data_IF_345427693299
#
_entry.id   IF_345427693299
#
_cell.length_a   1.000
_cell.length_b   1.000
_cell.length_c   1.000
_cell.angle_alpha   90.00
_cell.angle_beta   90.00
_cell.angle_gamma   90.00
#
_symmetry.space_group_name_H-M   'P 1'
#
loop_
_entity.id
_entity.type
_entity.pdbx_description
1 polymer ?
#
# COMPACT_ATOMS: atom_id res chain seq x y z
N UNK A 1 -8.87 -15.32 9.51
CA UNK A 1 -7.32 -15.70 8.40
C UNK A 1 -7.38 -14.47 7.41
N UNK A 2 -5.89 -14.68 7.17
CA UNK A 2 -5.39 -13.44 6.24
C UNK A 2 -5.86 -13.34 4.65
N UNK A 3 -6.07 -11.93 4.44
CA UNK A 3 -6.58 -12.34 2.90
C UNK A 3 -6.12 -11.21 2.17
N UNK A 4 -5.49 -11.80 0.79
CA UNK A 4 -4.82 -11.33 -0.25
C UNK A 4 -5.95 -10.30 -1.05
N UNK A 5 -5.31 -9.06 -1.21
CA UNK A 5 -6.06 -7.93 -1.13
C UNK A 5 -5.77 -7.42 -2.75
N UNK A 6 -4.57 -7.95 -3.23
CA UNK A 6 -4.01 -7.85 -4.62
C UNK A 6 -2.62 -7.21 -4.85
N UNK A 7 -2.08 -6.89 -5.51
CA UNK A 7 -0.67 -6.08 -5.73
C UNK A 7 -0.95 -4.69 -6.30
N UNK A 8 -0.53 -3.88 -5.33
CA UNK A 8 -1.31 -2.09 -5.73
C UNK A 8 0.49 -1.67 -5.81
N UNK A 9 0.44 -0.48 -6.27
CA UNK A 9 1.62 0.44 -6.88
C UNK A 9 1.26 1.93 -5.66
N UNK A 10 2.00 1.79 -4.82
CA UNK A 10 2.26 2.56 -3.92
C UNK A 10 3.59 3.62 -3.75
N UNK A 11 3.64 5.07 -3.41
CA UNK A 11 4.69 5.45 -2.99
C UNK A 11 6.00 4.99 -4.25
N UNK A 12 6.99 5.77 -3.50
CA UNK A 12 8.66 5.91 -4.66
C UNK A 12 9.55 6.25 -3.65
N UNK A 13 10.56 5.09 -3.94
CA UNK A 13 11.60 5.56 -3.13
C UNK A 13 12.75 6.73 -3.85
N UNK A 14 13.22 7.47 -2.92
CA UNK A 14 14.16 8.56 -2.75
C UNK A 14 15.27 8.68 -1.97
N UNK A 15 16.06 9.23 -3.09
CA UNK A 15 17.70 9.13 -2.56
C UNK A 15 17.97 10.70 -3.13
N UNK A 16 18.22 11.59 -1.91
CA UNK A 16 18.41 12.81 -1.56
C UNK A 16 17.52 13.71 -2.53
N UNK A 17 15.68 12.91 -2.23
CA UNK A 17 15.18 13.83 -3.11
C UNK A 17 14.72 13.63 -4.42
N UNK A 18 15.46 12.67 -5.28
CA UNK A 18 15.43 12.57 -6.23
C UNK A 18 14.51 10.74 -6.24
N UNK A 19 13.49 10.88 -7.11
CA UNK A 19 12.78 9.47 -6.94
C UNK A 19 13.67 8.54 -8.27
N UNK A 20 13.73 7.32 -8.16
CA UNK A 20 14.66 6.12 -8.05
C UNK A 20 13.53 5.00 -9.09
N UNK A 21 14.20 4.54 -9.68
CA UNK A 21 13.38 3.74 -10.63
C UNK A 21 13.57 2.30 -9.40
N UNK A 22 11.88 1.47 -9.85
CA UNK A 22 11.75 0.58 -9.63
C UNK A 22 13.19 -0.72 -9.76
N UNK A 23 13.67 -1.18 -9.43
CA UNK A 23 14.58 -2.26 -9.57
C UNK A 23 14.05 -3.30 -10.67
N UNK A 24 14.15 -3.58 -11.74
CA UNK A 24 13.62 -4.44 -12.92
C UNK A 24 14.39 -6.02 -13.00
N UNK A 25 15.82 -5.68 -12.19
CA UNK A 25 16.21 -6.89 -11.75
C UNK A 25 16.51 -6.89 -10.54
N UNK A 26 15.52 -7.19 -9.69
CA UNK A 26 15.70 -7.11 -7.97
C UNK A 26 16.85 -8.38 -7.69
N UNK A 27 17.97 -7.56 -7.76
CA UNK A 27 19.00 -9.04 -6.72
C UNK A 27 20.18 -7.68 -7.18
N UNK A 28 21.13 -8.01 -6.52
CA UNK A 28 22.22 -6.89 -5.51
C UNK A 28 23.12 -6.29 -6.72
N UNK A 29 23.59 -5.06 -6.80
CA UNK A 29 23.92 -4.36 -7.78
C UNK A 29 25.11 -4.70 -7.91
N UNK A 30 24.94 -4.32 -9.74
CA UNK A 30 26.85 -4.96 -10.15
C UNK A 30 26.75 -5.93 -10.34
N UNK A 31 25.92 -7.21 -9.93
CA UNK A 31 26.83 -8.36 -9.66
C UNK A 31 25.26 -9.39 -10.24
N UNK A 32 25.96 -10.51 -9.92
CA UNK A 32 24.59 -11.91 -10.31
C UNK A 32 24.68 -12.85 -9.24
N UNK A 33 23.49 -13.32 -9.01
CA UNK A 33 23.35 -14.33 -7.98
C UNK A 33 24.06 -15.80 -8.26
N UNK A 34 25.44 -16.10 -7.79
CA UNK A 34 26.14 -17.73 -8.16
C UNK A 34 26.92 -17.63 -9.83
N UNK A 35 26.59 -18.30 -10.47
CA UNK A 35 26.88 -18.49 -11.59
C UNK A 35 26.30 -18.08 -13.04
N UNK A 36 25.15 -17.97 -12.76
CA UNK A 36 23.72 -17.97 -13.52
C UNK A 36 23.73 -16.41 -14.37
N UNK A 37 25.08 -15.70 -15.07
CA UNK A 37 25.42 -14.39 -15.17
C UNK A 37 24.53 -13.89 -16.85
N UNK A 38 23.52 -14.74 -17.63
CA UNK A 38 22.93 -14.83 -18.62
C UNK A 38 22.05 -13.76 -18.29
N UNK A 39 21.16 -13.45 -17.33
CA UNK A 39 20.44 -12.45 -17.13
C UNK A 39 20.63 -10.65 -16.57
N UNK A 40 21.75 -10.91 -16.73
CA UNK A 40 22.05 -9.49 -16.15
C UNK A 40 22.86 -9.00 -14.35
N UNK A 41 23.12 -7.88 -14.45
CA UNK A 41 23.20 -7.33 -13.17
C UNK A 41 22.30 -6.78 -12.39
N UNK A 42 22.41 -7.26 -11.69
CA UNK A 42 20.92 -6.97 -10.54
C UNK A 42 21.50 -5.07 -10.21
N UNK A 43 19.70 -4.43 -10.12
CA UNK A 43 19.85 -3.26 -10.25
C UNK A 43 18.99 -2.23 -8.71
N UNK A 44 19.22 -3.12 -7.83
CA UNK A 44 18.29 -2.43 -6.12
C UNK A 44 20.03 -1.79 -5.90
N UNK A 45 19.40 -0.15 -5.53
CA UNK A 45 20.34 0.54 -4.94
C UNK A 45 20.96 0.34 -4.02
N UNK A 46 22.19 0.27 -4.01
CA UNK A 46 23.19 0.33 -2.38
C UNK A 46 23.13 1.33 -1.77
N UNK A 47 23.24 1.37 -0.66
CA UNK A 47 23.13 2.12 0.46
C UNK A 47 24.44 2.37 0.83
N UNK A 48 24.39 4.28 0.99
CA UNK A 48 25.76 5.22 1.15
C UNK A 48 25.34 6.45 1.58
N UNK A 49 26.06 6.84 2.50
CA UNK A 49 25.93 7.99 3.03
C UNK A 49 24.50 8.06 4.36
N UNK A 50 23.86 8.94 5.05
CA UNK A 50 23.13 9.00 5.73
C UNK A 50 21.68 8.46 5.42
N UNK A 51 21.25 7.49 5.76
CA UNK A 51 19.97 6.71 6.07
C UNK A 51 18.25 7.57 6.02
N UNK A 52 18.58 9.07 6.64
CA UNK A 52 17.99 10.26 6.30
C UNK A 52 17.60 10.50 5.04
N UNK A 53 18.33 10.34 3.98
CA UNK A 53 18.39 10.33 2.78
C UNK A 53 17.74 9.85 1.75
N UNK A 54 17.78 8.41 2.46
CA UNK A 54 16.98 7.22 1.94
C UNK A 54 15.05 7.23 2.72
N UNK A 55 14.40 7.98 1.34
CA UNK A 55 13.22 7.32 1.74
C UNK A 55 12.09 7.36 1.17
N UNK A 56 10.60 6.82 1.50
CA UNK A 56 9.71 6.19 1.23
C UNK A 56 9.12 7.43 1.16
N UNK A 57 8.04 8.20 0.13
CA UNK A 57 7.44 9.44 -0.11
C UNK A 57 6.44 9.29 -1.01
N UNK A 58 5.51 10.01 -1.53
CA UNK A 58 4.41 10.43 -2.35
C UNK A 58 5.09 9.24 -3.69
N UNK A 59 3.67 8.85 -4.19
CA UNK A 59 3.84 8.11 -5.30
C UNK A 59 4.27 9.02 -6.71
N UNK A 60 5.53 8.55 -7.59
CA UNK A 60 5.51 9.38 -8.75
C UNK A 60 5.02 8.90 -9.52
N UNK A 61 4.38 10.39 -10.31
CA UNK A 61 3.35 9.96 -11.38
C UNK A 61 4.22 8.94 -12.74
N UNK A 62 5.35 8.62 -12.70
CA UNK A 62 6.31 7.53 -13.46
C UNK A 62 5.81 6.39 -12.85
N UNK A 63 4.86 5.51 -13.68
CA UNK A 63 4.95 4.19 -13.29
C UNK A 63 5.72 3.40 -13.12
N UNK A 64 7.17 4.11 -13.74
CA UNK A 64 8.32 3.04 -13.65
C UNK A 64 9.13 3.03 -12.07
N UNK A 65 8.66 4.20 -11.45
CA UNK A 65 9.00 4.61 -10.13
C UNK A 65 8.45 4.21 -8.53
N UNK A 66 7.26 3.53 -9.00
CA UNK A 66 6.21 3.40 -8.40
C UNK A 66 6.22 1.93 -7.19
N UNK A 67 6.33 1.84 -6.36
CA UNK A 67 6.94 0.71 -5.35
C UNK A 67 5.75 0.00 -5.42
N UNK A 68 5.55 -1.06 -5.63
CA UNK A 68 4.46 -2.33 -5.79
C UNK A 68 4.75 -3.58 -4.79
N UNK A 69 3.18 -3.76 -3.86
CA UNK A 69 3.25 -4.31 -2.66
C UNK A 69 2.06 -5.23 -2.85
N UNK A 70 2.17 -6.28 -2.07
CA UNK A 70 1.22 -7.73 -1.77
C UNK A 70 0.64 -6.82 -0.92
N UNK A 71 -0.88 -6.77 -0.89
CA UNK A 71 -1.59 -6.23 -0.28
C UNK A 71 -2.34 -7.36 0.45
N UNK A 72 -2.07 -6.97 2.27
CA UNK A 72 -2.73 -8.70 2.87
C UNK A 72 -3.47 -8.01 4.19
N UNK A 73 -4.55 -8.51 4.60
CA UNK A 73 -6.13 -8.25 5.38
C UNK A 73 -5.01 -9.44 6.45
N UNK A 74 -4.51 -8.78 7.58
CA UNK A 74 -4.72 -9.62 8.56
C UNK A 74 -5.62 -9.45 10.07
N UNK A 75 -6.57 -10.12 9.82
CA UNK A 75 -7.14 -9.32 11.32
C UNK A 75 -8.01 -7.73 11.29
N UNK A 76 -7.49 -7.40 11.66
CA UNK A 76 -7.53 -5.54 11.94
C UNK A 76 -6.69 -4.70 11.40
N UNK A 77 -5.39 -5.67 10.84
CA UNK A 77 -4.66 -4.99 9.70
C UNK A 77 -4.53 -4.46 8.24
N UNK A 78 -4.20 -4.04 7.60
CA UNK A 78 -3.78 -4.22 6.37
C UNK A 78 -2.49 -3.81 6.46
N UNK A 79 -1.86 -4.77 5.94
CA UNK A 79 -0.33 -4.99 5.38
C UNK A 79 0.12 -4.54 4.30
N UNK A 80 0.66 -4.00 3.64
CA UNK A 80 1.49 -3.66 2.39
C UNK A 80 2.93 -4.05 2.48
N UNK A 81 3.21 -5.28 1.63
CA UNK A 81 4.71 -5.88 1.69
C UNK A 81 5.36 -5.81 0.96
N UNK A 82 6.79 -4.83 0.63
CA UNK A 82 7.04 -5.02 -0.68
C UNK A 82 7.66 -6.39 -1.46
N UNK A 83 7.28 -6.39 -2.23
CA UNK A 83 7.06 -7.70 -3.45
C UNK A 83 9.17 -7.74 -3.45
N UNK A 84 10.01 -6.57 -3.05
CA UNK A 84 11.07 -6.93 -3.24
C UNK A 84 11.40 -6.35 -2.50
N UNK A 85 13.41 -6.49 -2.21
CA UNK A 85 14.58 -5.46 -1.47
C UNK A 85 14.20 -4.34 -2.24
N UNK A 86 14.39 -3.17 -1.77
CA UNK A 86 14.41 -1.84 -2.43
C UNK A 86 15.99 -1.08 -1.97
N UNK A 87 16.64 -1.36 -0.99
CA UNK A 87 17.92 -0.87 -0.75
C UNK A 87 18.63 -2.32 -0.43
N UNK A 88 19.97 -2.21 -0.98
CA UNK A 88 21.16 -3.28 -0.17
C UNK A 88 22.23 -2.66 0.25
N UNK A 89 23.16 -3.81 1.28
CA UNK A 89 24.33 -3.04 1.99
C UNK A 89 23.98 -2.14 3.61
N UNK A 90 22.87 -2.44 3.98
CA UNK A 90 22.53 -1.37 4.64
C UNK A 90 22.32 -2.20 6.02
N UNK A 91 23.01 -1.82 7.24
CA UNK A 91 22.83 -2.88 8.69
C UNK A 91 21.62 -2.88 8.90
N UNK A 92 21.43 -4.03 9.65
CA UNK A 92 20.10 -3.61 10.54
C UNK A 92 20.31 -2.62 11.63
N UNK A 93 21.40 -2.52 11.92
CA UNK A 93 21.31 -1.69 13.60
C UNK A 93 21.56 -0.12 13.01
N UNK A 94 21.59 -0.22 11.70
CA UNK A 94 21.11 1.45 11.12
C UNK A 94 19.79 1.41 10.91
N UNK A 95 19.14 0.82 10.17
CA UNK A 95 17.70 0.44 10.52
C UNK A 95 16.80 0.61 11.62
N UNK A 96 17.53 -0.14 12.50
CA UNK A 96 17.15 -0.04 14.29
C UNK A 96 17.09 1.22 14.93
N UNK A 97 18.54 2.16 14.47
CA UNK A 97 18.63 3.14 15.33
C UNK A 97 17.87 4.11 14.62
N UNK A 98 16.95 4.26 13.26
CA UNK A 98 16.05 5.14 13.24
C UNK A 98 14.73 4.85 12.80
N UNK A 99 14.62 3.50 13.49
CA UNK A 99 12.90 2.72 14.37
C UNK A 99 12.80 2.00 13.00
N UNK A 100 12.95 1.85 11.85
CA UNK A 100 12.57 1.19 10.56
C UNK A 100 12.15 -0.46 11.39
N UNK A 101 13.03 -0.92 12.48
CA UNK A 101 12.69 -2.12 12.98
C UNK A 101 11.45 -2.13 13.16
N UNK A 102 11.07 -1.83 14.35
CA UNK A 102 9.52 -1.61 15.08
C UNK A 102 8.99 -0.93 14.44
N UNK A 103 8.87 -0.03 13.53
CA UNK A 103 8.09 0.73 12.86
C UNK A 103 8.48 2.32 13.06
N UNK A 104 8.63 2.97 12.15
CA UNK A 104 8.76 4.54 11.83
C UNK A 104 7.52 5.24 11.15
N UNK A 105 6.68 5.65 12.21
CA UNK A 105 5.39 6.60 11.12
C UNK A 105 5.98 7.14 9.92
N UNK A 106 5.64 6.97 8.43
CA UNK A 106 5.55 7.79 6.92
C UNK A 106 4.49 7.83 7.01
N UNK A 107 4.42 9.04 5.73
CA UNK A 107 3.15 9.57 4.94
C UNK A 107 3.41 9.35 3.17
N UNK A 108 2.44 8.44 2.91
CA UNK A 108 2.36 8.17 1.28
C UNK A 108 0.95 8.86 1.07
N UNK A 109 1.31 9.80 -0.22
CA UNK A 109 -0.18 10.79 -0.51
C UNK A 109 -1.32 11.14 0.02
N UNK A 110 -0.63 11.62 1.22
CA UNK A 110 -1.41 11.97 2.73
C UNK A 110 -1.49 10.89 3.56
N UNK A 111 -1.48 9.88 3.19
CA UNK A 111 -1.91 8.77 4.30
C UNK A 111 -0.71 8.30 4.89
N UNK A 112 -1.22 8.10 6.09
CA UNK A 112 0.11 6.93 7.11
C UNK A 112 -0.25 6.00 7.55
N UNK A 113 1.00 5.61 7.60
CA UNK A 113 1.87 4.24 7.76
C UNK A 113 2.80 3.76 8.84
N UNK A 114 3.13 2.72 9.09
CA UNK A 114 3.95 2.54 10.22
C UNK A 114 4.91 1.44 9.73
N UNK A 115 6.36 1.96 8.80
CA UNK A 115 6.88 1.30 7.93
C UNK A 115 8.00 0.60 8.64
N UNK A 116 7.95 -0.70 8.47
CA UNK A 116 8.98 -1.87 9.45
C UNK A 116 9.63 -2.88 8.87
N UNK A 117 10.06 -3.63 9.55
CA UNK A 117 10.09 -5.05 8.61
C UNK A 117 9.38 -5.97 8.80
N UNK A 118 8.98 -6.67 8.53
CA UNK A 118 8.52 -7.99 8.54
C UNK A 118 9.18 -8.98 9.50
N UNK A 119 8.39 -9.72 10.17
CA UNK A 119 8.70 -11.12 11.49
C UNK A 119 9.29 -12.15 10.61
N UNK A 120 10.29 -12.18 10.62
CA UNK A 120 11.00 -14.14 10.25
C UNK A 120 11.53 -14.77 10.87
N UNK A 121 10.82 -14.97 12.09
CA UNK A 121 11.67 -15.80 13.09
C UNK A 121 12.93 -15.79 14.14
N UNK A 122 13.21 -16.02 14.90
CA UNK A 122 14.45 -15.37 15.94
C UNK A 122 15.18 -16.74 15.98
N UNK A 123 14.85 -17.99 15.76
CA UNK A 123 15.90 -19.45 15.17
C UNK A 123 15.31 -20.21 14.10
N UNK A 124 16.45 -21.11 14.03
CA UNK A 124 16.20 -22.43 12.40
C UNK A 124 15.39 -22.90 13.42
N UNK A 125 13.94 -23.31 12.21
CA UNK A 125 12.34 -24.03 12.70
C UNK A 125 12.71 -25.37 12.67
N UNK A 126 14.21 -25.97 12.29
CA UNK A 126 14.61 -27.35 13.12
C UNK A 126 15.82 -27.42 12.78
N UNK A 127 15.97 -27.13 14.25
CA UNK A 127 17.48 -27.83 14.49
C UNK A 127 18.58 -26.78 14.50
N UNK A 128 19.09 -27.45 13.06
CA UNK A 128 20.44 -26.31 12.30
C UNK A 128 20.00 -26.22 11.28
N UNK A 129 18.98 -26.89 10.36
CA UNK A 129 18.28 -26.48 8.73
C UNK A 129 18.15 -25.42 8.41
N UNK A 130 19.00 -24.62 7.73
CA UNK A 130 18.66 -23.43 7.42
C UNK A 130 17.74 -23.48 6.45
N UNK A 131 17.23 -24.42 5.84
CA UNK A 131 15.72 -24.62 4.58
C UNK A 131 14.63 -24.70 5.49
N UNK A 132 14.80 -24.51 6.70
CA UNK A 132 13.30 -25.22 7.32
C UNK A 132 12.22 -23.71 7.41
N UNK A 133 12.93 -22.95 7.44
CA UNK A 133 12.55 -21.79 8.08
C UNK A 133 12.20 -21.08 9.10
N UNK A 134 11.84 -20.07 9.50
CA UNK A 134 11.99 -19.60 10.73
C UNK A 134 11.38 -20.17 12.27
N UNK A 135 11.36 -20.50 13.34
CA UNK A 135 10.53 -20.34 14.62
C UNK A 135 10.60 -18.91 15.24
N UNK A 136 9.24 -18.51 15.68
CA UNK A 136 8.16 -18.90 15.87
C UNK A 136 7.59 -19.18 14.56
N UNK A 137 6.94 -20.32 14.30
CA UNK A 137 6.46 -20.61 12.89
C UNK A 137 5.25 -19.31 12.29
N UNK A 138 4.46 -18.29 13.52
CA UNK A 138 3.63 -17.66 12.95
C UNK A 138 3.98 -16.06 12.55
N UNK A 139 5.52 -15.97 12.20
CA UNK A 139 5.76 -15.23 11.77
C UNK A 139 5.62 -14.65 10.42
N UNK A 140 5.29 -13.53 9.77
CA UNK A 140 4.99 -12.98 8.82
C UNK A 140 5.39 -13.49 7.57
N UNK A 141 7.03 -13.76 7.55
CA UNK A 141 7.77 -14.43 5.84
C UNK A 141 7.20 -15.83 5.96
N UNK A 142 7.21 -16.81 7.09
CA UNK A 142 6.29 -18.06 6.41
C UNK A 142 5.40 -17.51 6.12
N UNK A 143 4.30 -17.47 7.64
CA UNK A 143 2.74 -17.18 7.05
C UNK A 143 2.15 -16.15 5.29
N UNK A 144 3.40 -15.30 4.80
CA UNK A 144 2.42 -14.44 4.09
C UNK A 144 3.66 -14.85 2.81
N UNK A 145 4.88 -14.91 2.98
CA UNK A 145 5.91 -14.95 1.84
C UNK A 145 6.13 -16.49 1.43
N UNK A 146 5.93 -17.16 2.14
CA UNK A 146 6.01 -18.84 1.91
C UNK A 146 4.62 -19.40 2.01
N UNK A 147 3.33 -18.09 2.16
CA UNK A 147 1.88 -18.65 2.41
C UNK A 147 1.76 -19.62 2.81
N UNK A 148 2.47 -20.31 4.08
CA UNK A 148 2.17 -21.50 4.81
C UNK A 148 0.17 -21.43 5.51
N UNK A 149 0.14 -20.33 5.22
CA UNK A 149 -1.23 -19.87 6.18
C UNK A 149 -2.57 -19.99 5.01
N UNK A 150 -1.69 -20.85 3.24
CA UNK A 150 -2.77 -20.84 2.69
C UNK A 150 -4.03 -19.72 1.82
N UNK A 151 -3.03 -18.74 1.98
CA UNK A 151 -4.18 -17.63 1.34
C UNK A 151 -4.70 -17.53 0.49
N UNK A 152 -5.72 -17.34 -0.02
CA UNK A 152 -6.40 -18.10 -1.59
C UNK A 152 -5.49 -16.84 -2.31
N UNK A 153 -5.01 -16.93 -3.91
CA UNK A 153 -4.63 -16.28 -4.06
C UNK A 153 -2.89 -15.47 -4.39
N UNK A 154 -2.52 -16.06 -3.52
CA UNK A 154 -0.93 -15.72 -3.49
C UNK A 154 -0.35 -17.55 -4.12
N UNK A 155 0.79 -17.18 -4.80
CA UNK A 155 1.14 -18.19 -5.06
C UNK A 155 1.95 -18.98 -4.15
N UNK A 156 2.13 -20.47 -4.19
CA UNK A 156 2.94 -21.39 -2.63
C UNK A 156 4.27 -21.88 -3.62
N UNK A 157 5.15 -21.74 -2.60
CA UNK A 157 6.85 -21.89 -3.05
C UNK A 157 6.54 -23.74 -3.84
N UNK A 158 7.12 -23.69 -4.98
CA UNK A 158 6.97 -25.09 -5.28
C UNK A 158 8.33 -25.75 -4.78
N UNK A 159 8.32 -27.23 -4.77
CA UNK A 159 9.11 -27.89 -4.62
C UNK A 159 10.88 -27.64 -4.48
N UNK A 160 10.96 -26.61 -5.61
CA UNK A 160 12.40 -26.25 -6.43
C UNK A 160 12.31 -25.05 -5.54
N UNK A 161 11.55 -24.28 -4.91
CA UNK A 161 11.71 -22.81 -4.23
C UNK A 161 11.99 -22.98 -3.19
N UNK A 162 12.23 -24.31 -2.43
CA UNK A 162 12.20 -25.07 -1.30
C UNK A 162 13.53 -25.75 -1.24
N UNK A 163 14.10 -26.27 -2.31
CA UNK A 163 15.66 -27.23 -2.67
C UNK A 163 16.74 -26.09 -2.00
N UNK A 164 17.67 -26.61 -2.01
CA UNK A 164 19.02 -26.34 -1.90
C UNK A 164 19.93 -25.87 -3.22
N UNK A 165 19.26 -25.56 -3.99
CA UNK A 165 19.97 -24.95 -5.72
C UNK A 165 19.77 -23.54 -5.95
N UNK A 166 20.16 -23.06 -6.32
CA UNK A 166 20.09 -22.09 -7.34
C UNK A 166 20.12 -21.82 -8.52
N UNK A 167 18.91 -21.74 -9.05
CA UNK A 167 19.21 -22.11 -10.30
C UNK A 167 17.79 -20.52 -10.93
N UNK A 168 17.81 -21.32 -12.27
CA UNK A 168 16.70 -20.35 -13.48
C UNK A 168 14.94 -21.06 -13.12
N UNK A 169 15.33 -22.16 -12.73
CA UNK A 169 13.61 -22.81 -12.07
C UNK A 169 13.16 -21.83 -11.00
N UNK A 170 13.71 -21.40 -10.10
CA UNK A 170 13.83 -20.29 -8.74
C UNK A 170 13.96 -19.09 -9.44
N UNK A 171 14.47 -18.75 -10.45
CA UNK A 171 13.97 -17.02 -10.93
C UNK A 171 12.55 -17.30 -11.22
N UNK A 172 12.52 -17.93 -12.47
CA UNK A 172 11.72 -17.63 -13.35
C UNK A 172 10.50 -18.48 -12.90
N UNK A 173 10.43 -19.11 -11.57
CA UNK A 173 9.65 -19.67 -10.69
C UNK A 173 8.61 -18.64 -10.65
N UNK A 174 6.82 -19.05 -10.53
CA UNK A 174 6.00 -18.14 -10.03
C UNK A 174 5.54 -17.19 -8.99
N UNK A 175 6.34 -18.24 -7.77
CA UNK A 175 6.25 -17.72 -6.71
C UNK A 175 7.51 -16.43 -6.19
N UNK A 176 8.44 -16.99 -7.22
CA UNK A 176 10.35 -15.74 -7.13
C UNK A 176 9.71 -14.55 -8.13
N UNK A 177 8.45 -14.89 -9.17
CA UNK A 177 8.17 -13.87 -9.69
C UNK A 177 7.13 -12.46 -8.84
N UNK A 178 7.01 -13.09 -7.95
CA UNK A 178 5.87 -12.46 -7.17
C UNK A 178 7.12 -11.59 -6.51
N UNK A 179 7.93 -12.32 -5.42
CA UNK A 179 8.32 -12.06 -4.16
C UNK A 179 9.92 -11.84 -4.16
N UNK A 180 10.41 -11.82 -5.59
CA UNK A 180 11.47 -11.18 -5.95
C UNK A 180 12.70 -11.85 -4.80
N UNK A 181 12.75 -13.31 -3.73
CA UNK A 181 13.69 -13.41 -3.02
C UNK A 181 15.13 -14.37 -3.41
N UNK A 182 14.76 -14.99 -4.57
CA UNK A 182 16.01 -15.29 -5.33
C UNK A 182 17.23 -14.59 -5.42
N UNK A 183 18.45 -15.10 -4.62
CA UNK A 183 19.30 -14.49 -4.51
C UNK A 183 19.25 -13.04 -3.48
N UNK A 184 18.76 -12.66 -3.08
CA UNK A 184 18.27 -11.79 -2.44
C UNK A 184 18.57 -12.16 -0.96
N UNK A 185 18.94 -11.61 0.58
CA UNK A 185 18.52 -12.09 1.99
C UNK A 185 18.15 -10.54 2.06
N UNK A 186 16.56 -11.09 2.58
CA UNK A 186 15.73 -9.48 3.36
C UNK A 186 15.94 -9.38 4.47
N UNK A 187 16.86 -8.32 5.35
CA UNK A 187 16.39 -8.86 6.88
C UNK A 187 15.19 -8.50 7.67
N UNK A 188 15.26 -9.23 9.17
CA UNK A 188 13.70 -9.45 9.34
C UNK A 188 13.60 -8.87 11.05
N UNK A 189 12.48 -8.18 11.29
CA UNK A 189 12.32 -8.02 12.37
C UNK A 189 13.17 -8.48 13.45
N UNK A 190 13.44 -9.53 14.05
CA UNK A 190 13.80 -10.35 15.00
C UNK A 190 15.32 -10.17 15.46
N UNK A 191 16.10 -9.89 16.27
CA UNK A 191 17.09 -9.85 16.48
C UNK A 191 17.44 -11.55 17.37
N UNK A 192 18.68 -12.34 16.78
CA UNK A 192 18.76 -13.53 17.42
C UNK A 192 20.37 -13.25 17.81
N UNK A 193 20.41 -13.96 18.92
CA UNK A 193 21.25 -13.97 19.80
C UNK A 193 22.00 -12.79 19.47
N UNK A 194 22.18 -11.84 19.53
CA UNK A 194 23.15 -10.67 19.44
C UNK A 194 23.72 -10.23 17.73
N UNK A 195 22.41 -11.07 17.20
CA UNK A 195 22.70 -11.37 15.43
C UNK A 195 21.44 -10.33 14.91
N UNK A 196 21.04 -10.92 13.87
CA UNK A 196 19.66 -10.23 13.09
C UNK A 196 19.57 -11.64 12.15
N UNK A 197 18.17 -11.84 11.95
CA UNK A 197 17.47 -12.40 11.04
C UNK A 197 17.56 -12.18 9.87
N UNK A 198 17.84 -13.10 8.77
CA UNK A 198 17.60 -12.68 7.34
C UNK A 198 16.96 -13.96 7.10
N UNK A 199 15.98 -13.92 5.65
CA UNK A 199 15.20 -14.59 4.89
C UNK A 199 15.83 -14.62 3.08
N UNK A 200 15.13 -15.47 3.08
CA UNK A 200 15.38 -15.98 1.22
C UNK A 200 16.97 -16.06 0.96
N UNK A 201 17.04 -15.56 -0.31
CA UNK A 201 18.10 -16.01 -1.21
C UNK A 201 19.11 -17.32 -1.78
N UNK A 202 18.90 -18.60 -0.81
CA UNK A 202 18.87 -19.58 -1.66
C UNK A 202 17.40 -20.60 -1.87
N UNK A 203 16.74 -20.16 -0.98
CA UNK A 203 15.23 -20.76 -0.80
C UNK A 203 14.34 -19.36 -0.28
N UNK A 204 13.25 -19.90 -0.99
CA UNK A 204 11.87 -19.00 -0.37
C UNK A 204 11.53 -19.26 0.89
N UNK A 205 12.30 -20.04 1.56
CA UNK A 205 12.18 -20.57 3.11
C UNK A 205 13.56 -20.35 3.98
N UNK A 206 14.47 -20.08 2.88
CA UNK A 206 15.77 -19.91 3.88
C UNK A 206 16.10 -19.10 5.25
N UNK A 207 16.62 -19.94 5.79
CA UNK A 207 16.53 -19.10 7.28
C UNK A 207 18.36 -18.50 7.55
N UNK A 208 18.80 -17.79 8.05
CA UNK A 208 20.12 -17.23 8.39
C UNK A 208 20.21 -16.02 9.28
N UNK A 209 21.70 -16.31 10.14
CA UNK A 209 21.85 -14.58 10.83
C UNK A 209 22.85 -14.25 10.53
N UNK A 210 22.95 -12.76 10.31
CA UNK A 210 24.40 -12.27 10.08
C UNK A 210 24.51 -10.95 11.71
N UNK A 211 25.30 -10.80 11.61
CA UNK A 211 26.12 -9.66 12.66
C UNK A 211 25.07 -8.61 12.65
N UNK A 212 24.75 -7.54 13.41
CA UNK A 212 23.88 -6.81 13.13
C UNK A 212 24.59 -5.33 13.06
N UNK A 213 25.88 -5.20 12.23
CA UNK A 213 26.54 -4.35 12.12
C UNK A 213 27.14 -4.70 10.26
N UNK A 214 27.05 -6.06 10.17
CA UNK A 214 27.15 -7.08 9.06
C UNK A 214 26.64 -6.11 7.92
N UNK A 215 27.32 -5.59 7.11
CA UNK A 215 26.48 -5.00 5.59
C UNK A 215 27.35 -5.95 4.60
N UNK A 216 26.53 -6.37 3.70
CA UNK A 216 27.07 -7.36 2.41
C UNK A 216 25.98 -6.86 1.27
N UNK A 217 26.67 -7.34 0.25
CA UNK A 217 25.65 -6.64 -0.78
C UNK A 217 24.73 -7.41 -1.42
N UNK A 218 24.70 -8.51 -0.90
CA UNK A 218 23.11 -9.26 -1.18
C UNK A 218 21.84 -9.26 0.23
N UNK A 219 22.30 -8.46 0.86
CA UNK A 219 21.12 -8.42 1.99
C UNK A 219 20.60 -7.02 1.77
N UNK A 220 19.43 -6.96 1.75
CA UNK A 220 18.38 -5.75 1.54
C UNK A 220 17.40 -5.44 2.75
N UNK A 221 16.86 -4.06 2.65
CA UNK A 221 15.88 -3.81 3.17
C UNK A 221 14.50 -3.84 2.22
N UNK A 222 13.58 -4.91 2.71
CA UNK A 222 12.31 -5.28 2.64
C UNK A 222 11.30 -4.05 3.27
N UNK A 223 10.75 -3.44 3.12
CA UNK A 223 9.85 -2.69 3.73
C UNK A 223 8.57 -3.02 3.77
N UNK A 224 7.59 -2.89 5.12
CA UNK A 224 6.12 -3.49 5.04
C UNK A 224 5.88 -2.14 5.48
N UNK A 225 4.80 -1.86 4.89
CA UNK A 225 3.48 -0.77 5.54
C UNK A 225 2.47 -1.33 5.97
N UNK A 226 2.18 -1.02 7.02
CA UNK A 226 1.14 -1.05 8.15
C UNK A 226 0.04 -0.23 7.68
N UNK A 227 -1.27 -0.04 7.15
CA UNK A 227 -1.73 1.02 7.52
C UNK A 227 -2.30 1.72 8.53
N UNK A 228 -1.74 2.93 8.64
CA UNK A 228 -2.03 3.61 9.79
C UNK A 228 -3.64 3.97 10.05
N UNK A 229 -4.31 4.50 8.81
CA UNK A 229 -5.16 5.02 8.09
C UNK A 229 -6.16 4.68 7.26
N UNK A 230 -5.89 3.54 6.31
CA UNK A 230 -7.34 2.86 5.95
C UNK A 230 -7.83 1.57 6.03
N UNK A 231 -8.57 1.72 5.98
CA UNK A 231 -9.69 0.18 6.30
C UNK A 231 -9.62 -0.51 7.07
N UNK A 232 -10.57 0.00 8.02
CA UNK A 232 -11.75 -1.14 8.77
C UNK A 232 -12.85 -1.13 7.98
N UNK A 233 -12.18 -2.31 6.41
CA UNK A 233 -13.34 -3.11 6.13
C UNK A 233 -13.89 -4.11 6.92
N UNK A 234 -14.60 -3.32 7.91
CA UNK A 234 -15.37 -4.31 8.30
C UNK A 234 -17.04 -3.48 9.05
N UNK A 235 -17.65 -3.24 8.03
CA UNK A 235 -18.95 -2.40 8.15
C UNK A 235 -19.05 -1.52 9.49
N UNK A 236 -18.26 -0.72 9.84
CA UNK A 236 -18.93 0.25 11.04
C UNK A 236 -17.54 1.56 10.75
N UNK A 237 -17.51 1.92 9.50
CA UNK A 237 -17.01 2.91 8.90
C UNK A 237 -18.18 4.23 8.99
N UNK A 238 -18.24 5.01 9.98
CA UNK A 238 -18.48 6.11 10.18
C UNK A 238 -18.71 6.91 8.79
N UNK A 239 -20.01 6.76 8.49
CA UNK A 239 -20.35 7.85 7.31
C UNK A 239 -21.16 9.15 7.28
N UNK A 240 -20.39 10.23 7.15
CA UNK A 240 -20.81 11.52 7.22
C UNK A 240 -21.76 12.13 6.06
N UNK A 241 -22.49 13.04 6.54
CA UNK A 241 -23.59 14.16 5.49
C UNK A 241 -23.06 15.30 6.15
N UNK A 242 -23.08 16.13 5.76
CA UNK A 242 -23.69 17.76 5.73
C UNK A 242 -25.03 18.02 5.70
N UNK A 243 -25.88 18.71 7.47
CA UNK A 243 -26.87 18.75 6.95
C UNK A 243 -26.84 20.56 7.27
N UNK A 244 -27.43 21.16 6.53
CA UNK A 244 -28.19 22.70 6.51
C UNK A 244 -29.29 23.05 5.75
N UNK A 245 -30.04 23.95 6.34
CA UNK A 245 -31.39 24.05 6.16
C UNK A 245 -32.07 23.09 5.70
N UNK A 246 -32.41 22.52 6.68
CA UNK A 246 -32.74 20.73 6.41
C UNK A 246 -32.75 20.57 5.06
N UNK A 247 -31.48 20.78 4.40
CA UNK A 247 -30.97 19.73 3.19
C UNK A 247 -30.09 19.34 3.63
N UNK A 248 -29.27 17.61 2.89
CA UNK A 248 -28.34 17.21 2.67
C UNK A 248 -27.60 17.50 1.67
N UNK A 249 -26.32 17.15 1.79
CA UNK A 249 -25.21 17.46 1.06
C UNK A 249 -23.62 16.47 1.25
N UNK A 250 -23.35 15.88 0.06
CA UNK A 250 -22.05 15.16 0.06
C UNK A 250 -20.61 16.54 -0.08
N UNK A 251 -19.86 16.16 0.37
CA UNK A 251 -18.45 16.98 0.03
C UNK A 251 -17.39 15.77 -0.51
N UNK A 252 -17.65 14.23 -0.82
CA UNK A 252 -17.03 13.78 -1.66
C UNK A 252 -16.69 13.88 -3.12
N UNK A 253 -15.61 14.91 -3.30
CA UNK A 253 -15.37 15.18 -4.50
C UNK A 253 -15.92 16.33 -4.93
N UNK A 254 -16.52 17.48 -3.78
CA UNK A 254 -17.26 18.39 -4.53
C UNK A 254 -18.11 18.08 -3.54
N UNK A 255 -18.94 19.52 -3.15
CA UNK A 255 -19.97 20.26 -2.24
C UNK A 255 -21.41 20.30 -3.46
N UNK A 256 -22.13 18.90 -3.21
CA UNK A 256 -23.18 18.62 -3.67
C UNK A 256 -24.13 18.87 -2.95
N UNK A 257 -25.42 19.62 -3.77
CA UNK A 257 -26.56 18.73 -3.18
C UNK A 257 -27.37 18.01 -3.21
N UNK A 258 -27.95 16.83 -2.37
CA UNK A 258 -28.99 15.78 -2.10
C UNK A 258 -30.15 16.07 -1.88
N UNK A 259 -30.69 17.03 -1.62
CA UNK A 259 -32.00 17.88 -1.39
C UNK A 259 -32.39 17.08 0.25
N UNK A 260 -33.78 17.68 0.25
CA UNK A 260 -34.76 17.14 1.07
C UNK A 260 -34.91 15.90 1.62
N UNK A 261 -34.89 15.17 2.66
CA UNK A 261 -35.09 14.05 3.26
C UNK A 261 -36.21 14.12 4.02
N UNK A 262 -37.88 13.02 4.37
CA UNK A 262 -38.76 13.11 5.02
C UNK A 262 -38.75 11.78 5.74
N UNK A 263 -37.60 10.78 5.43
CA UNK A 263 -37.75 9.02 6.42
C UNK A 263 -36.51 8.70 6.45
N UNK A 264 -36.43 8.37 7.29
CA UNK A 264 -34.69 7.07 7.87
C UNK A 264 -34.47 6.35 7.11
N UNK A 265 -35.33 5.82 6.44
CA UNK A 265 -34.44 4.90 5.04
C UNK A 265 -34.13 5.62 4.20
N UNK A 266 -34.53 6.67 3.49
CA UNK A 266 -34.20 7.43 3.15
C UNK A 266 -32.67 7.89 3.00
N UNK A 267 -32.62 8.45 4.64
CA UNK A 267 -31.63 8.91 4.59
C UNK A 267 -30.32 8.16 5.03
N UNK A 268 -30.76 6.63 5.31
CA UNK A 268 -29.66 5.56 5.41
C UNK A 268 -29.19 5.57 3.72
N UNK A 269 -30.13 5.34 3.03
CA UNK A 269 -29.78 4.95 1.39
C UNK A 269 -28.81 6.53 1.21
N UNK A 270 -29.07 8.00 1.40
CA UNK A 270 -28.11 8.49 1.42
C UNK A 270 -26.53 7.97 1.51
N UNK A 271 -26.72 8.11 3.09
CA UNK A 271 -25.36 7.38 3.72
C UNK A 271 -24.43 6.52 3.05
N UNK A 272 -25.22 5.53 2.55
CA UNK A 272 -24.70 4.37 2.26
C UNK A 272 -23.77 4.31 0.91
N UNK A 273 -24.84 5.60 0.26
CA UNK A 273 -24.50 6.17 -1.83
C UNK A 273 -23.46 7.07 -1.68
N UNK A 274 -24.04 8.05 -0.52
CA UNK A 274 -23.00 9.36 -0.56
C UNK A 274 -22.03 9.72 0.72
N UNK A 275 -22.44 8.71 1.60
CA UNK A 275 -21.28 9.34 2.80
C UNK A 275 -20.47 9.54 2.38
N UNK A 276 -19.58 10.60 3.01
CA UNK A 276 -18.30 10.46 3.19
C UNK A 276 -17.66 10.08 4.39
N UNK A 277 -16.33 9.87 4.33
CA UNK A 277 -15.75 8.75 5.18
C UNK A 277 -14.56 9.71 6.02
N UNK A 278 -13.70 10.50 5.66
CA UNK A 278 -13.26 11.58 5.61
C UNK A 278 -13.63 12.92 6.35
N UNK A 279 -13.34 13.44 7.31
CA UNK A 279 -13.90 14.91 7.93
C UNK A 279 -12.73 15.89 7.60
N UNK A 280 -11.48 15.24 6.75
CA UNK A 280 -10.71 16.52 6.70
C UNK A 280 -11.07 16.78 5.13
N UNK A 281 -11.68 16.26 4.42
CA UNK A 281 -12.47 16.75 2.48
C UNK A 281 -12.97 18.13 3.30
N UNK A 282 -13.79 18.38 4.60
CA UNK A 282 -14.43 19.83 4.12
C UNK A 282 -13.31 20.74 4.83
N UNK A 283 -11.73 20.67 4.72
CA UNK A 283 -11.45 21.74 4.67
C UNK A 283 -10.24 21.81 3.32
N UNK A 284 -10.34 20.87 2.39
CA UNK A 284 -9.79 20.36 1.32
C UNK A 284 -10.43 21.15 -0.04
N UNK A 285 -9.40 21.64 -1.47
CA UNK A 285 -9.27 22.01 -2.09
C UNK A 285 -9.76 21.00 -3.69
N UNK A 286 -10.77 20.91 -4.41
CA UNK A 286 -10.74 20.24 -4.94
C UNK A 286 -10.90 21.18 -6.74
N UNK A 287 -10.26 20.03 -7.72
CA UNK A 287 -10.09 20.26 -8.75
C UNK A 287 -11.53 19.69 -9.63
N UNK A 288 -12.41 20.92 -9.92
CA UNK A 288 -13.51 20.58 -10.20
C UNK A 288 -14.54 19.50 -9.42
N UNK A 289 -15.84 19.10 -10.28
CA UNK A 289 -16.96 18.41 -9.38
C UNK A 289 -17.46 17.60 -9.98
N UNK A 290 -17.86 16.33 -8.91
CA UNK A 290 -17.79 14.79 -9.81
C UNK A 290 -19.57 14.75 -8.99
N UNK A 291 -20.37 14.33 -9.90
CA UNK A 291 -22.00 13.60 -9.78
C UNK A 291 -21.53 11.96 -9.95
N UNK A 292 -22.32 11.57 -8.56
CA UNK A 292 -22.75 10.27 -8.95
C UNK A 292 -23.74 9.98 -10.12
N UNK A 293 -23.54 8.89 -10.58
CA UNK A 293 -24.42 8.52 -11.50
C UNK A 293 -25.30 6.91 -11.40
N UNK A 294 -26.68 6.73 -11.31
CA UNK A 294 -26.94 5.49 -11.29
C UNK A 294 -28.11 5.19 -12.38
N UNK A 295 -27.97 3.83 -12.33
CA UNK A 295 -29.28 3.42 -14.04
C UNK A 295 -30.48 3.56 -13.32
N UNK A 296 -31.38 4.55 -14.14
CA UNK A 296 -32.72 4.41 -13.92
C UNK A 296 -33.64 2.74 -14.04
N UNK A 297 -34.92 2.95 -13.60
CA UNK A 297 -35.80 1.96 -14.14
C UNK A 297 -35.91 0.91 -15.41
N UNK A 298 -35.34 1.88 -16.39
CA UNK A 298 -34.98 1.36 -17.93
C UNK A 298 -33.71 1.11 -17.83
N UNK A 299 -32.87 0.74 -17.20
CA UNK A 299 -31.68 0.11 -17.44
C UNK A 299 -30.82 1.80 -18.05
N UNK A 300 -31.08 2.73 -18.41
CA UNK A 300 -30.45 4.35 -18.47
C UNK A 300 -29.53 5.16 -17.73
N UNK A 301 -28.35 5.11 -17.48
CA UNK A 301 -27.29 6.26 -16.40
C UNK A 301 -28.10 7.49 -16.28
N UNK A 302 -28.07 8.00 -15.29
CA UNK A 302 -28.61 9.05 -15.00
C UNK A 302 -27.83 9.68 -13.86
N UNK A 303 -27.89 10.52 -13.61
CA UNK A 303 -27.04 11.76 -12.66
C UNK A 303 -28.00 11.34 -11.45
N UNK A 304 -27.38 11.02 -10.41
CA UNK A 304 -28.34 11.42 -9.03
C UNK A 304 -28.47 12.31 -8.70
N UNK A 305 -27.79 13.87 -8.87
CA UNK A 305 -28.35 14.93 -8.48
C UNK A 305 -28.81 16.00 -9.70
N UNK A 306 -29.36 16.79 -9.88
CA UNK A 306 -29.57 17.96 -10.30
C UNK A 306 -28.32 18.46 -11.00
N UNK A 307 -28.12 18.46 -12.23
CA UNK A 307 -26.79 19.30 -12.59
C UNK A 307 -26.88 20.87 -12.95
N UNK A 308 -26.42 21.51 -12.17
CA UNK A 308 -27.01 23.38 -12.63
C UNK A 308 -25.77 23.53 -13.80
N UNK A 309 -26.23 23.14 -15.47
CA UNK A 309 -25.81 23.94 -16.29
C UNK A 309 -24.77 24.91 -16.27
N UNK A 310 -25.81 26.02 -15.64
CA UNK A 310 -24.75 27.72 -15.06
C UNK A 310 -24.06 27.81 -14.56
N UNK A 311 -23.47 26.47 -13.81
CA UNK A 311 -21.95 26.41 -13.27
C UNK A 311 -21.34 25.29 -13.77
N UNK A 312 -21.21 25.03 -14.87
CA UNK A 312 -20.49 24.32 -16.04
C UNK A 312 -19.48 24.88 -16.45
N UNK A 313 -18.22 25.23 -15.67
CA UNK A 313 -17.38 25.99 -16.50
C UNK A 313 -16.26 24.89 -17.16
N UNK A 314 -16.42 24.35 -18.13
CA UNK A 314 -15.27 23.55 -18.69
C UNK A 314 -16.10 22.45 -19.84
N UNK A 315 -15.33 21.51 -19.96
CA UNK A 315 -15.64 20.07 -20.35
C UNK A 315 -16.64 19.26 -19.30
N UNK A 316 -17.37 18.74 -19.66
CA UNK A 316 -18.18 17.64 -19.45
C UNK A 316 -17.56 15.97 -19.74
N UNK A 317 -16.52 15.31 -18.54
CA UNK A 317 -16.43 13.94 -18.85
C UNK A 317 -17.47 12.80 -18.18
N UNK A 318 -17.35 11.52 -18.62
CA UNK A 318 -18.03 10.88 -18.24
C UNK A 318 -16.77 10.03 -17.47
N UNK A 319 -16.49 9.43 -16.13
CA UNK A 319 -15.94 8.83 -15.10
C UNK A 319 -16.32 7.89 -14.70
N UNK A 320 -15.38 6.44 -14.68
CA UNK A 320 -15.38 5.56 -14.03
C UNK A 320 -14.46 4.98 -13.32
N UNK A 321 -15.11 4.50 -11.43
CA UNK A 321 -13.57 4.50 -10.70
C UNK A 321 -14.58 3.62 -9.87
N UNK A 322 -13.95 2.28 -9.44
CA UNK A 322 -14.42 1.13 -8.55
C UNK A 322 -15.33 0.53 -8.62
N UNK A 323 -15.80 0.39 -10.10
CA UNK A 323 -17.35 0.16 -11.05
C UNK A 323 -18.34 1.34 -10.77
N UNK A 324 -18.40 1.98 -10.24
CA UNK A 324 -19.35 3.40 -10.34
C UNK A 324 -18.82 4.42 -10.97
N UNK A 325 -19.70 4.95 -11.96
CA UNK A 325 -19.87 5.90 -13.09
C UNK A 325 -20.21 7.65 -12.28
N UNK A 326 -19.54 8.41 -13.01
CA UNK A 326 -19.68 9.75 -12.54
C UNK A 326 -19.62 10.90 -13.91
N UNK A 327 -20.30 11.78 -13.62
CA UNK A 327 -19.81 12.96 -14.17
C UNK A 327 -19.16 14.07 -13.84
N UNK A 328 -17.69 14.57 -14.52
CA UNK A 328 -16.76 15.46 -13.42
C UNK A 328 -17.39 16.45 -14.83
N UNK A 329 -17.31 17.80 -14.06
CA UNK A 329 -17.38 19.08 -14.99
C UNK A 329 -16.29 20.30 -13.81
N UNK A 330 -16.34 21.38 -14.49
CA UNK A 330 -15.84 22.68 -13.82
C UNK A 330 -14.49 22.64 -13.91
N UNK A 331 -13.52 22.88 -14.58
CA UNK A 331 -12.09 22.84 -14.42
C UNK A 331 -11.48 23.96 -13.33
N UNK A 332 -12.20 24.56 -12.77
CA UNK A 332 -11.47 25.73 -11.74
C UNK A 332 -11.45 25.02 -10.64
N UNK A 333 -10.71 25.57 -9.78
CA UNK A 333 -9.77 25.13 -8.80
C UNK A 333 -10.95 25.68 -8.13
N UNK A 334 -12.10 24.50 -6.99
CA UNK A 334 -12.73 25.40 -5.58
C UNK A 334 -12.62 24.57 -4.36
N UNK A 335 -12.71 25.87 -3.19
CA UNK A 335 -12.57 25.79 -2.21
C UNK A 335 -13.90 24.85 -1.45
N UNK A 336 -13.57 23.76 -0.85
CA UNK A 336 -15.03 23.25 -0.42
C UNK A 336 -15.75 24.28 1.04
N UNK A 337 -14.68 24.83 2.00
CA UNK A 337 -15.06 25.76 2.62
C UNK A 337 -16.22 26.95 2.08
N UNK A 338 -15.55 27.64 0.89
CA UNK A 338 -16.51 28.73 0.27
C UNK A 338 -17.51 28.47 -0.73
N UNK A 339 -17.67 26.77 -0.72
CA UNK A 339 -18.78 26.82 -0.93
C UNK A 339 -19.94 26.54 -0.01
N UNK A 340 -19.45 26.11 1.01
CA UNK A 340 -19.89 26.10 2.18
C UNK A 340 -20.32 27.52 2.74
N UNK A 341 -19.84 28.63 2.74
CA UNK A 341 -20.08 29.93 3.25
C UNK A 341 -20.64 30.89 2.36
N UNK A 342 -20.98 30.41 1.41
CA UNK A 342 -21.85 30.79 0.04
C UNK A 342 -23.53 30.27 0.73
N UNK A 343 -23.90 29.55 1.03
CA UNK A 343 -25.32 28.98 0.95
C UNK A 343 -26.04 29.29 1.80
N UNK A 344 -25.21 30.13 3.33
CA UNK A 344 -25.97 30.20 4.49
C UNK A 344 -25.04 30.82 6.02
N UNK A 345 -24.07 31.68 5.33
CA UNK A 345 -22.70 31.96 5.85
C UNK A 345 -22.13 31.35 7.04
N UNK A 346 -21.92 30.05 6.76
CA UNK A 346 -20.95 29.09 7.08
C UNK A 346 -21.47 27.97 8.24
N UNK A 347 -22.87 28.24 8.64
CA UNK A 347 -23.59 27.42 9.60
C UNK A 347 -23.94 26.00 9.00
N UNK A 348 -23.56 25.07 9.62
CA UNK A 348 -23.70 23.47 9.10
C UNK A 348 -23.54 22.86 10.39
N UNK A 349 -24.27 21.11 10.07
CA UNK A 349 -23.97 20.71 10.85
C UNK A 349 -23.31 18.69 9.93
N UNK A 350 -22.32 18.21 11.01
CA UNK A 350 -21.91 17.44 10.39
C UNK A 350 -23.09 15.71 11.39
N UNK A 351 -23.65 15.36 10.25
CA UNK A 351 -24.30 13.82 10.26
C UNK A 351 -22.98 12.77 10.18
N UNK A 352 -23.81 11.65 11.58
CA UNK A 352 -22.89 10.29 11.18
C UNK A 352 -23.81 9.70 11.29
N UNK A 353 -23.62 8.15 9.97
CA UNK A 353 -24.53 6.93 10.72
C UNK A 353 -23.10 6.04 10.74
#
# INVERSE_FOLDING_TARGET
MAEFLGVVKLGTFYHNGEALSLPTRPWYSNKYPGSLSSRGNGNIPTFSGEIKDWTIGDTSSDDNKKLKWVKIKDGNKTLLICDRDILHNISWNTLNETGYVDGTKITIDGNDYLCRLLTGGNDYRNGNDNYSGGTPTDNEWDRFICNEDGIKGLPNPTTRDLDKTLDYDDLDGEHNKLWNWWGNGSCCKEAYKKNTSSRGFNSARYFYYTTSYGTYDYYGWRPVLEALNSDNENSDTKKFLIKQNDNYYTINNGYIDLGQINTKDDLNNLFDKHGFKDLYLITKEFNGKKIHMSKDKNDIWETDSELDMNKVEGDIQLVEENNEKYIKYGFGECNIPDGIKKINDGKFKILMK
#
